data_IF_191654064850
#
_entry.id   IF_191654064850
#
_cell.length_a   1.000
_cell.length_b   1.000
_cell.length_c   1.000
_cell.angle_alpha   90.00
_cell.angle_beta   90.00
_cell.angle_gamma   90.00
#
_symmetry.space_group_name_H-M   'P 1'
#
loop_
_entity.id
_entity.type
_entity.pdbx_description
1 polymer ?
#
# COMPACT_ATOMS: atom_id res chain seq x y z
N UNK A 1 -27.31 2.01 23.43
CA UNK A 1 -28.81 1.14 23.35
C UNK A 1 -29.88 2.12 23.03
N UNK A 2 -30.43 3.12 24.22
CA UNK A 2 -31.65 4.23 23.87
C UNK A 2 -31.09 5.09 22.43
N UNK A 3 -30.44 5.47 22.54
CA UNK A 3 -29.67 6.21 21.40
C UNK A 3 -30.23 5.54 20.20
N UNK A 4 -29.91 3.94 20.04
CA UNK A 4 -29.67 3.47 18.44
C UNK A 4 -31.52 3.18 18.37
N UNK A 5 -32.54 3.10 19.30
CA UNK A 5 -33.84 3.04 18.92
C UNK A 5 -34.64 3.89 19.05
N UNK A 6 -34.24 4.79 20.08
CA UNK A 6 -34.86 6.31 20.12
C UNK A 6 -35.04 7.42 19.35
N UNK A 7 -33.31 7.29 18.78
CA UNK A 7 -32.51 8.47 18.23
C UNK A 7 -32.03 9.31 19.27
N UNK A 8 -31.12 10.23 18.31
CA UNK A 8 -30.43 11.19 19.37
C UNK A 8 -30.87 12.36 18.34
N UNK A 9 -30.56 13.50 18.62
CA UNK A 9 -30.55 15.11 18.19
C UNK A 9 -29.05 14.94 18.41
N UNK A 10 -28.10 15.44 17.03
CA UNK A 10 -27.09 15.30 16.72
C UNK A 10 -26.61 16.59 15.95
N UNK A 11 -26.15 17.54 15.92
CA UNK A 11 -25.91 19.07 15.59
C UNK A 11 -25.05 18.84 14.10
N UNK A 12 -25.10 18.36 12.75
CA UNK A 12 -24.11 18.35 12.08
C UNK A 12 -23.12 19.13 11.95
N UNK A 13 -22.24 19.60 11.01
CA UNK A 13 -21.51 20.31 10.52
C UNK A 13 -21.73 21.31 9.81
N UNK A 14 -23.10 21.37 9.43
CA UNK A 14 -23.93 22.34 9.10
C UNK A 14 -24.61 23.28 9.54
N UNK A 15 -24.45 23.38 10.97
CA UNK A 15 -25.45 23.64 12.09
C UNK A 15 -26.64 23.39 12.04
N UNK A 16 -26.97 22.42 11.55
CA UNK A 16 -28.32 22.00 11.48
C UNK A 16 -28.26 20.45 12.40
N UNK A 17 -29.70 20.60 13.38
CA UNK A 17 -30.04 19.70 14.43
C UNK A 17 -31.13 18.95 13.68
N UNK A 18 -30.12 17.08 13.53
CA UNK A 18 -30.98 16.24 13.24
C UNK A 18 -31.13 14.87 14.16
N UNK A 19 -32.23 14.02 14.20
CA UNK A 19 -32.38 12.91 14.82
C UNK A 19 -32.06 11.62 14.52
N UNK A 20 -30.59 11.07 14.68
CA UNK A 20 -29.88 10.27 14.50
C UNK A 20 -29.54 9.11 15.50
N UNK A 21 -29.94 7.95 14.43
CA UNK A 21 -29.92 6.56 15.35
C UNK A 21 -28.94 6.12 15.06
N UNK A 22 -27.57 5.97 15.79
CA UNK A 22 -26.32 5.32 15.70
C UNK A 22 -26.91 3.73 16.16
N UNK A 23 -25.98 3.11 14.89
CA UNK A 23 -26.06 1.89 15.04
C UNK A 23 -24.19 1.47 14.93
N UNK A 24 -23.59 0.33 15.29
CA UNK A 24 -22.23 -0.13 15.55
C UNK A 24 -22.14 -0.79 13.93
N UNK A 25 -21.67 0.01 13.08
CA UNK A 25 -21.79 -0.26 11.54
C UNK A 25 -20.34 -1.30 11.49
N UNK A 26 -18.55 -1.24 11.66
CA UNK A 26 -17.53 -1.29 11.82
C UNK A 26 -16.71 -1.30 12.96
N UNK A 27 -16.10 -2.05 13.50
CA UNK A 27 -15.47 -2.20 14.47
C UNK A 27 -14.05 -2.93 14.49
N UNK A 28 -13.01 -1.61 14.18
CA UNK A 28 -11.94 -2.21 13.36
C UNK A 28 -10.74 -2.74 15.13
N UNK A 29 -10.44 -3.81 15.02
CA UNK A 29 -9.29 -4.02 16.32
C UNK A 29 -8.48 -5.43 15.11
N UNK A 30 -7.65 -5.36 15.83
CA UNK A 30 -6.63 -6.74 15.47
C UNK A 30 -7.23 -7.91 16.12
N UNK A 31 -6.47 -9.14 15.79
CA UNK A 31 -7.28 -10.73 15.81
C UNK A 31 -7.60 -10.38 17.60
N UNK A 32 -6.52 -10.61 18.81
CA UNK A 32 -7.08 -10.77 19.87
C UNK A 32 -8.11 -10.06 20.16
N UNK A 33 -7.97 -8.60 19.97
CA UNK A 33 -8.88 -8.06 20.21
C UNK A 33 -10.56 -8.13 19.42
N UNK A 34 -10.23 -9.03 18.54
CA UNK A 34 -11.83 -9.60 17.70
C UNK A 34 -12.04 -10.29 18.23
N UNK A 35 -11.38 -11.08 18.76
CA UNK A 35 -11.48 -12.46 19.60
C UNK A 35 -12.47 -11.83 20.96
N UNK A 36 -11.73 -11.22 21.51
CA UNK A 36 -12.57 -10.47 22.67
C UNK A 36 -14.10 -10.18 22.88
N UNK A 37 -13.89 -8.97 21.91
CA UNK A 37 -15.19 -8.06 21.48
C UNK A 37 -16.22 -9.14 20.91
N UNK A 38 -15.96 -10.12 19.86
CA UNK A 38 -16.38 -11.17 19.47
C UNK A 38 -17.37 -12.19 20.22
N UNK A 39 -16.68 -12.22 21.64
CA UNK A 39 -16.50 -13.21 21.83
C UNK A 39 -16.62 -15.10 21.42
N UNK A 40 -15.15 -14.81 21.03
CA UNK A 40 -14.92 -16.00 20.57
C UNK A 40 -13.49 -16.42 21.01
N UNK A 41 -13.86 -17.78 21.10
CA UNK A 41 -12.36 -18.78 22.06
C UNK A 41 -11.23 -18.18 20.92
N UNK A 42 -10.31 -17.87 21.46
CA UNK A 42 -8.99 -17.35 21.18
C UNK A 42 -8.25 -18.90 20.05
N UNK A 43 -7.47 -18.56 19.38
CA UNK A 43 -7.34 -19.88 18.14
C UNK A 43 -8.68 -19.87 16.97
N UNK A 44 -9.73 -19.40 17.48
CA UNK A 44 -10.80 -19.69 16.30
C UNK A 44 -11.21 -18.38 15.42
N UNK A 45 -12.15 -18.64 14.70
CA UNK A 45 -12.49 -17.68 13.45
C UNK A 45 -13.37 -16.79 14.89
N UNK A 46 -13.24 -15.04 14.40
CA UNK A 46 -14.42 -14.48 15.59
C UNK A 46 -15.77 -14.15 14.66
N UNK A 47 -15.67 -14.36 13.08
CA UNK A 47 -16.76 -14.06 12.58
C UNK A 47 -17.38 -15.17 12.52
N UNK A 48 -17.30 -16.55 12.03
CA UNK A 48 -17.99 -17.85 11.71
C UNK A 48 -17.78 -19.03 12.79
N UNK A 49 -18.45 -19.77 12.81
CA UNK A 49 -18.40 -20.83 13.77
C UNK A 49 -17.76 -22.09 13.27
N UNK A 50 -16.16 -21.43 12.47
CA UNK A 50 -15.40 -22.77 12.57
C UNK A 50 -14.70 -22.99 13.70
N UNK A 51 -14.62 -24.55 14.07
CA UNK A 51 -13.63 -24.41 15.12
C UNK A 51 -11.91 -24.66 14.54
N UNK A 52 -11.03 -24.80 15.83
CA UNK A 52 -9.79 -24.33 15.97
C UNK A 52 -9.13 -25.34 14.73
N UNK A 53 -9.97 -26.74 14.39
CA UNK A 53 -9.29 -27.67 14.20
C UNK A 53 -9.89 -28.08 12.28
N UNK A 54 -10.71 -26.70 12.12
CA UNK A 54 -11.37 -26.66 10.72
C UNK A 54 -11.01 -26.08 10.16
N UNK A 55 -10.28 -24.99 10.45
CA UNK A 55 -9.67 -23.15 10.10
C UNK A 55 -9.52 -23.22 8.91
N UNK A 56 -8.49 -24.61 8.24
CA UNK A 56 -8.26 -25.06 7.01
C UNK A 56 -9.43 -25.33 5.86
N UNK A 57 -10.10 -25.06 6.24
CA UNK A 57 -11.29 -25.25 5.25
C UNK A 57 -11.57 -24.01 4.32
N UNK A 58 -11.62 -24.68 3.06
CA UNK A 58 -11.62 -23.82 1.91
C UNK A 58 -13.49 -22.25 1.86
N UNK A 59 -13.82 -23.43 2.78
CA UNK A 59 -15.47 -23.17 3.04
C UNK A 59 -15.80 -21.96 4.66
N UNK A 60 -16.09 -20.88 4.33
CA UNK A 60 -16.34 -20.66 6.00
C UNK A 60 -17.24 -21.41 6.67
N UNK A 61 -17.45 -21.32 7.93
CA UNK A 61 -18.68 -21.68 9.22
C UNK A 61 -19.91 -20.51 8.85
N UNK A 62 -21.17 -21.36 9.57
CA UNK A 62 -22.54 -20.14 9.73
C UNK A 62 -21.32 -19.00 10.51
N UNK A 63 -22.24 -18.01 10.69
CA UNK A 63 -21.75 -16.78 10.81
C UNK A 63 -22.14 -16.98 12.60
N UNK A 64 -21.03 -16.30 13.43
CA UNK A 64 -21.60 -16.36 14.82
C UNK A 64 -22.85 -15.31 15.51
N UNK A 65 -23.72 -15.53 15.10
CA UNK A 65 -24.86 -14.29 14.96
C UNK A 65 -24.75 -13.94 16.83
N UNK A 66 -25.53 -13.04 17.35
CA UNK A 66 -25.53 -12.47 18.07
C UNK A 66 -26.58 -13.39 19.16
N UNK A 67 -27.53 -13.67 18.56
CA UNK A 67 -28.36 -14.31 19.19
C UNK A 67 -27.68 -15.61 19.84
N UNK A 68 -26.94 -16.64 18.43
CA UNK A 68 -26.69 -17.90 18.50
C UNK A 68 -25.19 -17.53 19.95
N UNK A 69 -24.27 -16.28 20.25
CA UNK A 69 -23.21 -16.11 21.21
C UNK A 69 -24.26 -16.02 22.28
N UNK A 70 -25.48 -15.41 22.18
CA UNK A 70 -26.28 -14.95 23.87
C UNK A 70 -26.87 -16.23 24.21
N UNK A 71 -27.08 -16.86 23.56
CA UNK A 71 -27.94 -17.99 24.09
C UNK A 71 -26.78 -18.70 24.80
N UNK A 72 -25.71 -19.57 23.99
CA UNK A 72 -24.10 -20.36 24.46
C UNK A 72 -24.15 -19.72 25.06
N UNK A 73 -23.89 -18.17 25.89
CA UNK A 73 -23.73 -17.83 27.26
C UNK A 73 -24.80 -17.94 28.57
N UNK A 74 -25.92 -17.68 28.25
CA UNK A 74 -27.28 -17.72 28.97
C UNK A 74 -27.57 -19.54 29.17
N UNK A 75 -26.94 -20.33 28.69
CA UNK A 75 -27.11 -21.54 28.21
C UNK A 75 -26.20 -22.03 29.93
N UNK A 76 -24.76 -21.48 29.33
CA UNK A 76 -23.69 -21.76 29.99
C UNK A 76 -23.94 -21.18 31.82
N UNK A 77 -24.28 -19.77 31.84
CA UNK A 77 -24.59 -19.35 32.67
C UNK A 77 -25.85 -20.58 33.86
N UNK A 78 -26.74 -20.22 32.98
CA UNK A 78 -27.71 -21.97 33.65
C UNK A 78 -27.34 -22.76 34.13
N UNK A 79 -26.00 -23.43 33.75
CA UNK A 79 -25.72 -24.82 33.57
C UNK A 79 -24.24 -24.52 34.98
N UNK A 80 -23.71 -23.52 35.01
CA UNK A 80 -22.51 -23.04 35.59
C UNK A 80 -22.86 -23.32 36.97
N UNK A 81 -23.68 -23.41 37.70
CA UNK A 81 -24.19 -23.10 39.17
C UNK A 81 -23.44 -22.33 40.02
N UNK A 82 -23.14 -21.04 39.66
CA UNK A 82 -22.79 -19.76 39.92
C UNK A 82 -21.24 -20.37 40.26
N UNK A 83 -20.58 -21.33 39.27
CA UNK A 83 -19.21 -21.44 39.47
C UNK A 83 -18.42 -20.83 38.51
N UNK A 84 -17.66 -19.74 38.25
CA UNK A 84 -16.62 -19.03 36.86
C UNK A 84 -16.06 -19.80 36.41
N UNK A 85 -15.32 -21.04 36.49
CA UNK A 85 -14.81 -21.87 36.13
C UNK A 85 -15.38 -22.96 35.10
N UNK A 86 -16.58 -23.24 35.72
CA UNK A 86 -17.93 -23.83 34.90
C UNK A 86 -18.27 -23.17 33.77
N UNK A 87 -18.55 -21.91 34.08
CA UNK A 87 -19.12 -21.48 32.88
C UNK A 87 -18.49 -20.53 31.61
N UNK A 88 -16.97 -20.61 32.30
CA UNK A 88 -15.76 -20.32 30.96
C UNK A 88 -15.89 -21.61 30.33
N UNK A 89 -15.84 -23.14 31.12
CA UNK A 89 -15.59 -24.43 29.79
C UNK A 89 -16.88 -24.80 29.51
N UNK A 90 -17.89 -24.68 30.31
CA UNK A 90 -19.07 -24.25 29.31
C UNK A 90 -19.00 -23.33 28.33
N UNK A 91 -18.75 -22.09 27.96
CA UNK A 91 -18.50 -21.41 26.32
C UNK A 91 -17.24 -21.63 25.89
N UNK A 92 -16.39 -22.74 26.54
CA UNK A 92 -15.25 -22.69 25.39
C UNK A 92 -15.25 -23.79 24.85
N UNK A 93 -16.20 -24.93 25.22
CA UNK A 93 -16.95 -26.08 24.48
C UNK A 93 -17.97 -25.58 23.40
N UNK A 94 -18.18 -24.90 23.13
CA UNK A 94 -18.84 -24.18 22.29
C UNK A 94 -18.32 -22.74 21.26
N UNK A 95 -17.04 -23.24 21.79
CA UNK A 95 -16.08 -22.38 20.74
C UNK A 95 -15.85 -20.21 21.53
N UNK A 96 -16.82 -20.27 22.35
CA UNK A 96 -17.39 -18.49 22.97
C UNK A 96 -16.36 -18.37 23.73
N UNK A 97 -15.66 -17.59 23.52
CA UNK A 97 -15.32 -16.67 25.27
C UNK A 97 -16.04 -16.61 26.19
N UNK A 98 -15.78 -17.18 27.69
CA UNK A 98 -16.64 -17.14 28.51
C UNK A 98 -17.12 -15.08 29.39
N UNK A 99 -17.60 -14.74 28.66
CA UNK A 99 -17.90 -12.93 28.79
C UNK A 99 -19.75 -13.38 29.32
N UNK A 100 -19.89 -12.92 30.59
CA UNK A 100 -21.12 -12.59 31.42
C UNK A 100 -21.89 -11.76 30.09
N UNK A 101 -21.44 -10.45 29.58
CA UNK A 101 -22.30 -9.39 28.98
C UNK A 101 -21.44 -8.75 28.62
N UNK A 102 -21.54 -9.34 26.69
CA UNK A 102 -21.09 -8.86 25.76
C UNK A 102 -21.61 -7.08 25.88
N UNK A 103 -20.99 -6.46 25.23
CA UNK A 103 -20.97 -4.61 25.51
C UNK A 103 -22.18 -4.52 24.35
N UNK A 104 -22.24 -5.34 23.45
CA UNK A 104 -22.94 -5.07 21.88
C UNK A 104 -24.31 -5.76 21.89
N UNK A 105 -24.79 -6.46 23.57
CA UNK A 105 -25.62 -6.99 23.78
C UNK A 105 -26.57 -5.61 23.76
N UNK A 106 -27.84 -6.38 22.88
CA UNK A 106 -29.41 -5.42 22.93
C UNK A 106 -29.04 -4.33 22.08
N UNK A 107 -28.13 -4.14 21.51
CA UNK A 107 -27.63 -3.25 20.57
C UNK A 107 -28.74 -3.17 18.98
N UNK A 108 -29.60 -2.53 18.81
CA UNK A 108 -30.74 -2.72 17.42
C UNK A 108 -29.41 -2.53 16.14
N UNK A 109 -30.41 -3.56 15.17
CA UNK A 109 -29.67 -3.59 14.05
C UNK A 109 -27.61 -3.79 14.09
N UNK A 110 -27.39 -4.47 14.61
CA UNK A 110 -26.23 -4.90 15.30
C UNK A 110 -26.13 -6.10 15.02
N UNK A 111 -24.88 -6.80 14.02
CA UNK A 111 -24.30 -8.24 13.97
C UNK A 111 -22.98 -7.99 14.08
N UNK A 112 -22.07 -8.43 15.01
CA UNK A 112 -20.94 -7.51 15.67
C UNK A 112 -20.06 -8.69 14.83
N UNK A 113 -20.30 -10.20 14.02
CA UNK A 113 -19.40 -10.99 13.20
C UNK A 113 -19.89 -10.31 12.12
N UNK A 114 -20.63 -9.56 11.42
CA UNK A 114 -20.45 -8.80 10.59
C UNK A 114 -19.55 -7.57 10.69
N UNK A 115 -20.02 -6.93 11.83
CA UNK A 115 -18.90 -5.56 12.22
C UNK A 115 -17.52 -5.57 12.17
N UNK A 116 -17.10 -6.99 12.42
CA UNK A 116 -15.88 -7.24 12.52
C UNK A 116 -15.00 -7.21 11.40
N UNK A 117 -14.22 -5.84 11.16
CA UNK A 117 -13.78 -5.79 9.55
C UNK A 117 -12.39 -6.63 9.64
N UNK A 118 -11.78 -7.52 8.19
CA UNK A 118 -10.48 -7.23 8.50
C UNK A 118 -9.06 -6.59 8.45
N UNK A 119 -8.19 -7.13 8.78
CA UNK A 119 -6.89 -6.19 8.96
C UNK A 119 -5.65 -6.70 8.21
N UNK A 120 -5.57 -5.68 7.34
CA UNK A 120 -4.59 -6.08 6.33
C UNK A 120 -3.10 -6.18 7.01
N UNK A 121 -2.90 -5.40 7.86
CA UNK A 121 -1.73 -4.88 8.75
C UNK A 121 -1.58 -6.49 9.65
N UNK A 122 -2.17 -6.57 9.94
CA UNK A 122 -1.84 -7.71 11.56
C UNK A 122 -2.08 -9.33 11.19
N UNK A 123 -3.10 -9.31 10.02
CA UNK A 123 -3.49 -10.84 9.65
C UNK A 123 -2.46 -11.19 7.87
N UNK A 124 -2.32 -9.75 7.09
CA UNK A 124 -1.80 -10.33 5.93
C UNK A 124 -0.42 -10.42 6.08
N UNK A 125 0.32 -9.40 6.61
CA UNK A 125 1.98 -9.32 6.06
C UNK A 125 2.39 -10.02 7.08
N UNK A 126 1.92 -10.95 8.30
CA UNK A 126 2.95 -11.07 9.47
C UNK A 126 2.79 -12.58 9.33
N UNK A 127 4.08 -13.18 9.45
CA UNK A 127 4.48 -14.16 9.93
C UNK A 127 4.06 -15.72 9.05
N UNK A 128 3.90 -15.95 7.97
CA UNK A 128 3.93 -16.68 7.16
C UNK A 128 5.29 -17.48 6.23
N UNK A 129 6.08 -16.17 6.33
CA UNK A 129 7.61 -16.82 5.05
C UNK A 129 8.03 -17.42 5.74
N UNK A 130 8.81 -16.88 6.95
CA UNK A 130 9.64 -17.38 8.38
C UNK A 130 9.96 -18.69 7.82
N UNK A 131 9.77 -19.61 7.30
CA UNK A 131 9.92 -20.72 7.10
C UNK A 131 10.21 -21.60 6.28
N UNK A 132 10.44 -20.65 5.01
CA UNK A 132 10.79 -21.08 3.98
C UNK A 132 12.06 -21.06 3.44
N UNK A 133 12.68 -20.58 4.44
CA UNK A 133 14.62 -20.32 3.94
C UNK A 133 15.02 -19.58 5.90
N UNK A 134 16.18 -19.78 6.10
CA UNK A 134 16.85 -19.14 7.08
C UNK A 134 17.35 -17.70 6.50
N UNK A 135 17.54 -17.13 7.65
CA UNK A 135 17.23 -15.74 8.25
C UNK A 135 18.61 -15.24 7.26
N UNK A 136 19.51 -15.62 7.09
CA UNK A 136 21.15 -15.88 6.36
C UNK A 136 20.84 -16.08 4.94
N UNK A 137 20.22 -17.11 4.45
CA UNK A 137 19.74 -16.89 2.81
C UNK A 137 18.52 -16.35 2.55
N UNK A 138 17.95 -15.66 3.37
CA UNK A 138 17.18 -14.54 2.64
C UNK A 138 18.10 -13.27 2.60
N UNK A 139 18.69 -13.19 3.63
CA UNK A 139 19.80 -11.73 3.37
C UNK A 139 20.57 -12.48 2.48
N UNK A 140 21.32 -12.92 2.33
CA UNK A 140 21.79 -13.38 1.10
C UNK A 140 21.82 -12.94 -0.38
N UNK A 141 20.30 -13.44 -0.47
CA UNK A 141 19.40 -13.43 -1.92
C UNK A 141 19.01 -11.68 -1.29
N UNK A 142 18.55 -11.45 -0.52
CA UNK A 142 18.16 -9.63 -0.82
C UNK A 142 19.50 -9.04 -1.35
N UNK A 143 20.49 -9.32 -0.62
CA UNK A 143 21.82 -8.42 -1.25
C UNK A 143 22.62 -8.96 -2.85
N UNK A 144 21.83 -10.14 -3.34
CA UNK A 144 22.17 -10.30 -4.67
C UNK A 144 21.13 -9.33 -5.77
N UNK A 145 19.64 -8.92 -5.04
CA UNK A 145 18.75 -8.23 -6.02
C UNK A 145 19.47 -6.86 -6.47
N UNK A 146 19.23 -6.41 -7.79
CA UNK A 146 19.95 -5.20 -8.48
C UNK A 146 19.64 -3.62 -7.40
N UNK A 147 20.19 -3.17 -6.78
CA UNK A 147 20.25 -1.59 -6.40
C UNK A 147 18.75 -1.20 -6.38
N UNK A 148 17.42 -1.32 -5.64
CA UNK A 148 16.13 -1.00 -6.18
C UNK A 148 16.04 0.78 -4.97
N UNK A 149 15.60 1.24 -5.85
CA UNK A 149 15.22 2.49 -4.82
C UNK A 149 13.86 2.24 -3.50
N UNK A 150 13.63 2.40 -2.65
CA UNK A 150 12.23 2.37 -1.99
C UNK A 150 12.35 1.15 -1.25
N UNK A 151 13.28 0.39 -1.36
CA UNK A 151 13.61 -1.62 -0.63
C UNK A 151 14.05 -0.77 0.96
N UNK A 152 13.29 0.06 1.69
CA UNK A 152 14.19 -0.07 3.56
C UNK A 152 12.89 -0.80 4.05
N UNK A 153 13.72 -1.51 5.25
CA UNK A 153 13.24 -2.35 5.92
C UNK A 153 12.01 -2.24 6.74
N UNK A 154 10.91 -1.80 5.63
CA UNK A 154 9.58 -2.34 6.20
C UNK A 154 8.81 -3.20 5.26
N UNK A 155 8.07 -3.93 6.42
CA UNK A 155 6.98 -5.34 5.77
C UNK A 155 6.60 -5.05 4.33
N UNK A 156 5.80 -4.46 4.28
CA UNK A 156 5.18 -4.60 2.79
C UNK A 156 6.69 -3.98 1.55
N UNK A 157 7.66 -3.15 1.99
CA UNK A 157 8.62 -3.62 1.53
C UNK A 157 9.44 -4.95 0.84
N UNK A 158 9.43 -5.65 1.75
CA UNK A 158 9.49 -7.22 1.60
C UNK A 158 8.87 -8.04 0.67
N UNK A 159 7.55 -7.63 0.44
CA UNK A 159 6.12 -8.48 -0.04
C UNK A 159 6.89 -8.18 -1.60
N UNK A 160 7.33 -6.96 -1.76
CA UNK A 160 7.96 -6.79 -3.31
C UNK A 160 8.80 -7.82 -3.90
N UNK A 161 9.89 -8.06 -2.79
CA UNK A 161 10.77 -8.73 -3.13
C UNK A 161 10.83 -9.90 -2.94
N UNK A 162 9.76 -10.19 -2.23
CA UNK A 162 10.26 -11.51 -1.93
C UNK A 162 9.77 -13.22 -2.92
N UNK A 163 8.73 -12.62 -3.71
CA UNK A 163 9.23 -13.44 -5.28
C UNK A 163 10.48 -13.81 -5.79
N UNK A 164 11.20 -13.09 -6.00
CA UNK A 164 12.56 -12.91 -6.59
C UNK A 164 13.19 -13.46 -5.87
N UNK A 165 13.31 -13.94 -4.41
CA UNK A 165 13.99 -14.39 -3.44
C UNK A 165 13.58 -15.86 -3.27
N UNK A 166 12.17 -16.29 -3.23
CA UNK A 166 12.22 -17.75 -3.66
C UNK A 166 12.57 -18.28 -4.72
N UNK A 167 13.00 -17.42 -6.00
CA UNK A 167 13.15 -18.15 -7.45
C UNK A 167 14.14 -19.28 -7.22
N UNK A 168 14.04 -20.19 -7.64
CA UNK A 168 15.07 -21.46 -7.82
C UNK A 168 15.36 -22.10 -6.17
N UNK A 169 14.61 -21.56 -5.10
CA UNK A 169 14.64 -22.03 -3.52
C UNK A 169 13.49 -22.77 -3.65
N UNK A 170 12.49 -22.84 -4.32
CA UNK A 170 10.98 -23.64 -4.21
C UNK A 170 10.61 -23.75 -5.34
N UNK A 171 10.33 -25.05 -5.71
CA UNK A 171 9.30 -25.18 -7.38
C UNK A 171 8.24 -25.01 -7.69
N UNK A 172 7.52 -24.92 -8.95
CA UNK A 172 6.41 -24.14 -9.10
C UNK A 172 5.43 -23.87 -8.40
N UNK A 173 5.11 -24.82 -7.79
CA UNK A 173 3.80 -25.30 -7.22
C UNK A 173 3.81 -23.83 -5.63
N UNK A 174 5.14 -24.18 -5.39
CA UNK A 174 5.52 -23.37 -3.73
C UNK A 174 5.39 -21.64 -4.20
N UNK A 175 6.30 -21.55 -5.40
CA UNK A 175 5.81 -20.09 -5.74
C UNK A 175 4.44 -19.56 -6.55
N UNK A 176 3.41 -20.87 -6.86
CA UNK A 176 2.30 -20.54 -6.80
C UNK A 176 1.39 -19.94 -5.94
N UNK A 177 1.72 -20.74 -4.69
CA UNK A 177 1.00 -20.31 -3.55
C UNK A 177 1.37 -19.19 -2.83
N UNK A 178 2.79 -19.17 -2.90
CA UNK A 178 3.27 -17.61 -2.11
C UNK A 178 2.75 -16.32 -3.25
N UNK A 179 2.81 -16.44 -4.31
CA UNK A 179 2.31 -15.34 -5.25
C UNK A 179 0.91 -15.04 -4.97
N UNK A 180 0.19 -16.36 -5.10
CA UNK A 180 -1.61 -15.88 -4.72
C UNK A 180 -1.72 -14.80 -3.30
N UNK A 181 -1.00 -15.40 -2.78
CA UNK A 181 -1.35 -14.63 -1.26
C UNK A 181 -0.57 -13.45 -1.40
N UNK A 182 0.36 -13.32 -2.54
CA UNK A 182 0.88 -11.98 -2.35
C UNK A 182 -0.14 -10.83 -3.58
N UNK A 183 -0.85 -11.38 -4.60
CA UNK A 183 -1.86 -11.18 -5.76
C UNK A 183 -2.86 -10.87 -4.92
N UNK A 184 -3.35 -11.75 -3.39
CA UNK A 184 -4.60 -11.18 -2.82
C UNK A 184 -3.97 -10.17 -2.03
N UNK A 185 -3.04 -9.91 -1.27
CA UNK A 185 -2.79 -9.01 -0.56
C UNK A 185 -2.60 -7.65 -1.04
N UNK A 186 -2.79 -7.54 -2.61
CA UNK A 186 -2.22 -6.44 -3.28
C UNK A 186 -3.71 -5.96 -3.70
N UNK A 187 -4.42 -6.58 -3.91
CA UNK A 187 -5.60 -6.62 -4.46
C UNK A 187 -6.94 -6.08 -3.72
N UNK A 188 -6.31 -7.15 -2.40
CA UNK A 188 -7.01 -6.77 -1.12
C UNK A 188 -7.30 -4.98 -1.18
N UNK A 189 -6.03 -4.58 -0.85
CA UNK A 189 -5.32 -3.38 -0.84
C UNK A 189 -5.82 -2.39 -1.79
N UNK A 190 -6.58 -2.18 -2.94
CA UNK A 190 -6.90 -1.29 -3.68
C UNK A 190 -7.67 -0.47 -3.34
N UNK A 191 -7.86 0.89 -3.64
CA UNK A 191 -8.67 1.95 -2.87
C UNK A 191 -10.19 1.63 -3.43
N UNK A 192 -10.18 1.15 -4.73
CA UNK A 192 -11.83 0.74 -5.51
C UNK A 192 -11.68 -0.44 -6.09
N UNK A 193 -12.72 -0.66 -5.78
CA UNK A 193 -13.30 -2.51 -6.42
C UNK A 193 -14.43 -2.14 -7.08
N UNK A 194 -13.99 -3.05 -8.50
CA UNK A 194 -15.53 -3.47 -9.25
C UNK A 194 -15.89 -5.23 -9.14
N UNK A 195 -16.50 -5.80 -9.76
CA UNK A 195 -16.64 -6.94 -10.08
C UNK A 195 -15.69 -7.86 -10.38
N UNK A 196 -14.42 -7.34 -11.46
CA UNK A 196 -13.60 -7.48 -11.86
C UNK A 196 -12.24 -8.09 -10.98
N UNK A 197 -12.26 -7.04 -9.85
CA UNK A 197 -11.19 -6.93 -8.97
C UNK A 197 -11.97 -7.93 -7.97
N UNK A 198 -12.80 -8.37 -7.52
CA UNK A 198 -13.37 -9.03 -6.39
C UNK A 198 -13.31 -10.47 -7.66
N UNK A 199 -13.46 -10.71 -8.26
CA UNK A 199 -13.01 -12.41 -9.09
C UNK A 199 -11.49 -12.52 -8.94
N UNK A 200 -11.28 -11.51 -9.21
CA UNK A 200 -9.67 -11.30 -9.10
C UNK A 200 -8.68 -11.87 -7.37
N UNK A 201 -8.99 -11.36 -7.24
CA UNK A 201 -9.31 -11.85 -5.41
C UNK A 201 -9.72 -12.93 -5.11
N UNK A 202 -10.83 -13.65 -5.54
CA UNK A 202 -11.51 -14.14 -5.83
C UNK A 202 -10.67 -15.98 -6.41
N UNK A 203 -9.83 -15.65 -7.42
CA UNK A 203 -9.34 -16.46 -8.39
C UNK A 203 -7.72 -16.60 -7.23
N UNK A 204 -7.11 -15.12 -7.47
CA UNK A 204 -5.76 -15.65 -6.05
C UNK A 204 -6.28 -16.32 -5.06
N UNK A 205 -7.76 -16.36 -4.50
CA UNK A 205 -7.58 -17.69 -3.13
C UNK A 205 -7.35 -18.61 -3.29
N UNK A 206 -8.79 -18.72 -4.41
CA UNK A 206 -8.36 -20.32 -5.06
C UNK A 206 -6.97 -20.89 -5.42
N UNK A 207 -6.33 -20.23 -6.32
CA UNK A 207 -4.80 -20.47 -6.26
C UNK A 207 -3.93 -20.71 -5.42
N UNK A 208 -4.42 -19.89 -4.29
CA UNK A 208 -3.82 -20.43 -2.95
C UNK A 208 -4.27 -21.80 -2.42
N UNK A 209 -5.44 -22.14 -2.40
CA UNK A 209 -5.93 -23.31 -1.97
C UNK A 209 -5.50 -24.54 -2.97
N UNK A 210 -5.58 -24.20 -4.07
CA UNK A 210 -5.19 -25.17 -5.16
C UNK A 210 -3.68 -25.92 -5.01
N UNK A 211 -2.75 -24.68 -4.26
CA UNK A 211 -1.17 -24.88 -3.98
C UNK A 211 -0.68 -25.04 -2.54
N UNK A 212 -1.31 -24.56 -1.54
CA UNK A 212 -1.02 -24.66 -0.23
C UNK A 212 -0.40 -25.89 0.43
N UNK A 213 -1.09 -27.03 -0.35
CA UNK A 213 -0.72 -29.00 0.32
C UNK A 213 0.41 -28.76 0.25
N UNK A 214 1.27 -27.96 -1.15
CA UNK A 214 2.95 -28.19 -0.76
C UNK A 214 4.06 -27.93 0.36
N UNK A 215 3.55 -27.03 1.11
CA UNK A 215 4.10 -26.77 2.31
C UNK A 215 3.90 -27.66 3.20
N UNK A 216 2.50 -28.46 3.09
CA UNK A 216 2.58 -30.03 4.26
C UNK A 216 2.97 -31.20 3.35
N UNK A 217 3.01 -31.36 2.25
CA UNK A 217 4.14 -32.14 1.75
C UNK A 217 5.70 -32.17 1.49
N UNK A 218 6.12 -31.18 1.55
CA UNK A 218 6.98 -30.29 2.18
C UNK A 218 7.65 -30.89 3.20
N UNK A 219 7.10 -31.10 4.60
CA UNK A 219 6.79 -30.64 6.05
C UNK A 219 7.25 -29.52 6.68
N UNK A 220 6.99 -27.99 5.91
CA UNK A 220 7.15 -26.70 6.21
C UNK A 220 5.97 -26.54 7.59
N UNK A 221 5.06 -27.09 7.01
CA UNK A 221 3.80 -26.92 8.05
C UNK A 221 2.81 -28.04 8.07
N UNK A 222 2.40 -28.41 9.49
CA UNK A 222 1.42 -29.80 9.29
C UNK A 222 -0.11 -29.99 9.04
N UNK A 223 -0.30 -28.24 8.88
CA UNK A 223 -1.52 -27.84 8.88
C UNK A 223 -1.81 -25.75 8.21
N UNK A 224 -2.90 -25.92 7.77
CA UNK A 224 -3.40 -24.55 7.47
C UNK A 224 -4.48 -24.00 8.43
N UNK A 225 -4.37 -24.65 9.91
CA UNK A 225 -5.45 -24.64 10.90
C UNK A 225 -5.05 -22.90 11.62
N UNK A 226 -4.48 -21.87 10.99
CA UNK A 226 -4.56 -20.24 11.28
C UNK A 226 -5.28 -19.59 11.26
N UNK A 227 -6.27 -19.00 12.04
CA UNK A 227 -7.29 -17.78 11.84
C UNK A 227 -6.71 -16.90 10.72
N UNK A 228 -5.60 -16.84 10.55
CA UNK A 228 -4.91 -15.53 9.47
C UNK A 228 -5.06 -15.71 8.08
N UNK A 229 -5.14 -17.35 8.06
CA UNK A 229 -5.36 -17.98 6.84
C UNK A 229 -6.88 -17.87 6.21
N UNK A 230 -7.71 -18.38 7.27
CA UNK A 230 -9.08 -18.61 7.23
C UNK A 230 -9.46 -17.11 6.70
N UNK A 231 -9.17 -16.56 7.72
CA UNK A 231 -9.64 -14.76 7.44
C UNK A 231 -9.67 -14.31 6.48
N UNK A 232 -8.55 -14.66 5.22
CA UNK A 232 -8.84 -14.49 3.61
C UNK A 232 -10.17 -14.86 3.55
N UNK A 233 -11.16 -15.76 3.33
CA UNK A 233 -12.33 -16.06 3.08
C UNK A 233 -13.78 -14.73 3.42
N UNK A 234 -13.04 -13.99 4.39
CA UNK A 234 -14.18 -12.91 4.64
C UNK A 234 -13.45 -11.69 4.25
N UNK A 235 -12.67 -11.64 3.54
CA UNK A 235 -12.19 -10.42 2.82
C UNK A 235 -13.45 -9.46 2.17
N UNK A 236 -13.64 -10.72 0.82
CA UNK A 236 -14.22 -10.20 -0.26
C UNK A 236 -16.22 -9.66 0.03
N UNK A 237 -16.49 -10.45 1.00
CA UNK A 237 -17.67 -9.85 1.56
C UNK A 237 -17.33 -8.71 2.74
N UNK A 238 -16.14 -8.50 3.28
CA UNK A 238 -15.91 -6.91 3.66
C UNK A 238 -16.01 -6.05 2.58
N UNK A 239 -15.42 -6.55 1.73
CA UNK A 239 -15.25 -4.95 0.84
C UNK A 239 -16.49 -4.98 0.40
N UNK A 240 -17.44 -5.72 0.25
CA UNK A 240 -18.84 -5.78 -0.26
C UNK A 240 -19.60 -4.86 0.57
N UNK A 241 -19.26 -4.77 1.72
CA UNK A 241 -20.52 -4.55 2.90
C UNK A 241 -19.98 -2.70 3.33
N UNK A 242 -18.16 -2.91 3.42
CA UNK A 242 -17.79 -1.92 4.11
C UNK A 242 -17.35 -0.97 3.16
N UNK A 243 -16.74 -1.53 2.17
CA UNK A 243 -15.82 -0.85 1.06
C UNK A 243 -14.70 -1.14 1.09
N UNK A 244 -13.17 -0.47 0.48
CA UNK A 244 -11.99 -1.03 0.40
C UNK A 244 -11.75 -0.74 1.54
N UNK A 245 -10.44 -1.34 1.59
CA UNK A 245 -9.96 -1.96 3.34
C UNK A 245 -9.17 -0.88 4.43
N UNK A 246 -8.43 0.09 3.33
CA UNK A 246 -8.26 1.30 4.34
C UNK A 246 -9.47 2.37 4.55
N UNK A 247 -10.45 1.78 4.44
CA UNK A 247 -12.00 2.32 5.19
C UNK A 247 -11.55 1.96 6.92
N UNK A 248 -11.49 0.68 7.12
CA UNK A 248 -11.45 0.25 8.37
C UNK A 248 -9.71 -0.47 8.67
N UNK A 249 -8.77 -0.18 7.91
CA UNK A 249 -7.47 -1.13 8.36
C UNK A 249 -6.78 -0.39 10.00
N UNK A 250 -6.23 -0.96 10.36
CA UNK A 250 -5.61 -0.41 11.34
C UNK A 250 -4.45 0.08 11.78
N UNK A 251 -3.85 0.23 10.18
CA UNK A 251 -2.40 0.65 10.09
C UNK A 251 -2.52 2.58 10.16
N UNK A 252 -3.80 3.34 10.25
CA UNK A 252 -4.00 4.89 10.36
C UNK A 252 -3.98 4.80 11.59
N UNK A 253 -4.52 4.30 12.51
CA UNK A 253 -4.25 3.87 14.64
C UNK A 253 -3.13 3.31 14.84
N UNK A 254 -2.05 2.97 14.23
CA UNK A 254 -0.72 2.55 14.79
C UNK A 254 0.13 3.14 14.49
N UNK A 255 -0.20 4.50 13.78
CA UNK A 255 0.53 5.66 13.44
C UNK A 255 0.39 6.77 14.51
N UNK A 256 -1.02 6.71 14.89
CA UNK A 256 -1.52 7.23 15.98
C UNK A 256 -1.16 6.82 17.32
N UNK A 257 -0.72 5.33 17.43
CA UNK A 257 -0.23 4.92 18.95
C UNK A 257 1.30 5.20 19.34
N UNK A 258 2.06 5.91 18.32
CA UNK A 258 3.20 6.49 18.47
C UNK A 258 2.67 8.11 19.20
N UNK A 259 2.16 8.66 18.51
CA UNK A 259 1.77 10.21 19.46
C UNK A 259 1.03 10.03 20.34
N UNK A 260 0.20 9.59 20.71
CA UNK A 260 -1.33 8.64 21.34
C UNK A 260 -0.55 7.96 22.93
N UNK A 261 -0.29 6.90 22.48
CA UNK A 261 0.55 6.22 23.57
C UNK A 261 1.90 6.56 23.40
N UNK A 262 2.80 6.38 22.92
CA UNK A 262 4.04 6.27 22.98
C UNK A 262 4.90 7.18 23.64
N UNK A 263 4.59 8.78 22.93
CA UNK A 263 4.71 9.90 23.21
C UNK A 263 4.61 10.44 24.67
N UNK A 264 2.78 10.12 25.14
CA UNK A 264 2.52 10.69 26.20
C UNK A 264 3.06 9.65 27.32
N UNK A 265 3.41 8.61 26.99
CA UNK A 265 3.71 7.32 28.04
C UNK A 265 5.21 7.89 28.46
N UNK A 266 6.21 8.15 27.40
CA UNK A 266 7.18 8.21 27.75
C UNK A 266 7.12 9.87 28.02
N UNK A 267 6.50 10.80 28.21
CA UNK A 267 6.39 11.90 28.87
C UNK A 267 5.46 11.94 30.02
N UNK A 268 5.31 11.05 30.43
CA UNK A 268 5.05 10.41 32.00
C UNK A 268 6.13 10.15 32.95
N UNK A 269 5.46 10.24 34.37
CA UNK A 269 6.69 9.06 35.25
C UNK A 269 6.00 7.95 35.04
N UNK A 270 5.42 7.12 34.43
CA UNK A 270 5.29 6.04 34.56
C UNK A 270 4.72 5.37 35.81
N UNK A 271 3.48 6.75 36.36
CA UNK A 271 2.72 5.55 37.55
C UNK A 271 1.77 6.43 37.63
N UNK A 272 0.45 5.67 37.44
CA UNK A 272 -0.62 6.15 37.62
C UNK A 272 -0.22 7.22 35.77
N UNK A 273 -0.03 6.54 34.81
CA UNK A 273 0.40 6.83 33.82
C UNK A 273 -0.96 7.59 32.95
N UNK A 274 -1.83 7.11 32.91
CA UNK A 274 -3.21 6.70 32.05
C UNK A 274 -3.56 9.01 32.24
N UNK A 275 -4.25 9.35 33.55
CA UNK A 275 -4.53 10.46 33.34
C UNK A 275 -3.16 11.69 33.04
N UNK A 276 -1.71 11.36 32.96
CA UNK A 276 -0.79 11.72 32.56
C UNK A 276 -1.27 11.71 31.33
N UNK A 277 -0.60 10.95 30.42
CA UNK A 277 -1.10 10.80 28.70
C UNK A 277 -2.28 11.74 28.18
N UNK A 278 -3.20 11.51 28.88
CA UNK A 278 -4.52 12.61 28.78
C UNK A 278 -4.31 13.80 28.72
N UNK A 279 -3.59 14.49 29.96
CA UNK A 279 -3.46 15.72 29.91
C UNK A 279 -2.09 16.02 28.94
N UNK A 280 -1.34 15.56 28.75
CA UNK A 280 -0.01 15.45 27.26
C UNK A 280 -0.99 15.62 26.54
N UNK A 281 -2.19 14.58 25.60
CA UNK A 281 -2.23 14.87 24.63
C UNK A 281 -3.49 16.00 24.26
N UNK A 282 -4.24 16.44 25.82
CA UNK A 282 -4.91 18.11 26.13
C UNK A 282 -3.64 18.62 25.75
N UNK A 283 -2.70 19.33 25.95
CA UNK A 283 -1.54 20.35 25.37
C UNK A 283 -1.52 20.09 24.13
N UNK A 284 -0.96 18.98 23.62
CA UNK A 284 -0.77 19.03 22.53
C UNK A 284 -1.65 19.44 21.49
N UNK A 285 -2.88 18.72 21.38
CA UNK A 285 -4.07 19.24 20.88
C UNK A 285 -4.05 20.54 20.69
N UNK A 286 -3.78 21.74 22.55
CA UNK A 286 -3.92 23.06 22.51
C UNK A 286 -3.54 23.83 21.43
N UNK A 287 -1.73 23.13 21.50
CA UNK A 287 -0.54 23.84 21.07
C UNK A 287 -1.10 23.45 19.19
N UNK A 288 -1.70 22.38 18.34
CA UNK A 288 -1.82 21.82 17.39
C UNK A 288 -2.72 23.43 16.57
N UNK A 289 -3.61 23.28 17.64
CA UNK A 289 -5.16 24.03 17.28
C UNK A 289 -4.30 25.89 16.91
N UNK A 290 -4.14 25.90 18.53
CA UNK A 290 -2.95 27.45 17.90
C UNK A 290 -1.89 27.99 17.06
N UNK A 291 -1.26 26.86 16.93
CA UNK A 291 -0.36 26.81 15.35
C UNK A 291 -1.25 26.71 14.28
N UNK A 292 -2.36 26.29 13.92
CA UNK A 292 -3.05 26.28 12.72
C UNK A 292 -4.15 27.63 12.38
N UNK A 293 -4.13 27.67 13.78
CA UNK A 293 -4.57 29.37 14.01
C UNK A 293 -3.82 30.43 13.54
N UNK A 294 -2.31 30.62 13.44
CA UNK A 294 -1.23 31.46 13.34
C UNK A 294 -1.00 30.89 12.05
N UNK A 295 -1.22 29.75 11.03
CA UNK A 295 -0.64 29.87 10.07
C UNK A 295 -2.29 30.36 9.10
N UNK A 296 -2.90 30.04 9.71
CA UNK A 296 -4.40 30.47 8.80
C UNK A 296 -4.05 32.10 9.03
N UNK A 297 -3.80 32.88 9.65
CA UNK A 297 -3.15 34.54 9.96
C UNK A 297 -2.62 35.09 8.79
N UNK A 298 -1.54 34.04 8.89
CA UNK A 298 -0.44 34.40 7.93
C UNK A 298 -0.65 34.23 6.43
N UNK A 299 -1.53 33.23 6.15
CA UNK A 299 -2.07 32.61 4.83
C UNK A 299 -2.91 33.60 4.32
N UNK A 300 -3.72 34.30 4.73
CA UNK A 300 -4.46 35.62 4.36
C UNK A 300 -3.66 36.81 4.27
N UNK A 301 -2.27 36.59 4.37
CA UNK A 301 -1.36 38.25 4.27
C UNK A 301 -0.74 38.05 3.32
N UNK A 302 -0.77 36.73 2.33
CA UNK A 302 0.42 36.45 1.35
C UNK A 302 -0.25 36.56 -0.06
N UNK A 303 -0.13 37.43 -1.19
CA UNK A 303 -0.19 37.45 -2.57
C UNK A 303 -0.01 35.83 -3.46
N UNK A 304 -0.62 35.98 -4.21
CA UNK A 304 -0.94 34.63 -4.78
C UNK A 304 0.52 33.94 -5.37
N UNK A 305 0.42 32.95 -5.14
CA UNK A 305 1.86 31.81 -5.47
C UNK A 305 1.94 31.83 -7.02
N UNK A 306 3.45 31.62 -7.28
CA UNK A 306 4.43 31.91 -8.36
C UNK A 306 3.57 30.64 -8.91
N UNK A 307 3.70 30.65 -10.22
CA UNK A 307 3.53 29.43 -11.31
C UNK A 307 4.69 28.70 -11.18
N UNK A 308 4.27 27.13 -10.72
CA UNK A 308 4.89 25.98 -11.38
C UNK A 308 4.47 25.47 -12.54
N UNK A 309 5.66 25.44 -13.73
CA UNK A 309 5.49 24.53 -14.75
C UNK A 309 4.77 23.12 -14.37
N UNK A 310 3.47 22.82 -15.18
CA UNK A 310 3.25 21.43 -15.76
C UNK A 310 3.60 21.18 -16.63
N UNK A 311 4.14 19.57 -16.72
CA UNK A 311 4.58 19.04 -18.10
C UNK A 311 3.33 18.23 -18.39
N UNK A 312 2.88 17.61 -19.44
CA UNK A 312 2.21 17.03 -20.20
C UNK A 312 1.54 15.91 -19.73
N UNK A 313 1.72 15.26 -18.43
CA UNK A 313 1.46 13.85 -17.96
C UNK A 313 0.83 14.61 -16.54
N UNK A 314 1.11 16.06 -15.78
CA UNK A 314 1.11 15.70 -14.18
C UNK A 314 1.91 15.83 -13.40
N UNK A 315 3.07 15.09 -14.31
CA UNK A 315 4.43 14.78 -12.99
C UNK A 315 5.23 15.60 -13.34
N UNK A 316 6.16 15.85 -12.21
CA UNK A 316 6.78 17.20 -11.98
C UNK A 316 8.20 16.09 -12.46
N UNK A 317 8.90 16.79 -13.50
CA UNK A 317 10.36 16.23 -13.30
C UNK A 317 11.17 17.52 -12.49
N UNK A 318 12.40 16.93 -11.80
CA UNK A 318 13.37 18.36 -11.47
C UNK A 318 14.77 17.38 -11.92
N UNK A 319 15.17 18.84 -12.52
CA UNK A 319 16.69 18.40 -12.80
C UNK A 319 17.30 19.32 -11.96
N UNK A 320 18.71 19.16 -12.24
CA UNK A 320 19.85 19.79 -11.66
C UNK A 320 19.72 21.83 -12.52
N UNK A 321 19.77 22.47 -11.65
CA UNK A 321 20.05 23.85 -12.31
C UNK A 321 21.52 24.14 -13.32
N UNK A 322 22.34 23.36 -13.16
CA UNK A 322 23.52 23.49 -13.31
C UNK A 322 23.84 21.50 -14.30
N UNK A 323 23.95 21.62 -16.03
CA UNK A 323 24.65 20.20 -15.66
C UNK A 323 25.72 19.86 -15.32
N UNK A 324 25.72 18.16 -15.08
CA UNK A 324 27.02 17.97 -14.79
C UNK A 324 28.07 17.67 -15.73
N UNK A 325 27.77 17.94 -16.88
CA UNK A 325 28.65 17.65 -18.44
C UNK A 325 28.16 18.41 -19.09
N UNK A 326 28.57 19.92 -18.85
CA UNK A 326 28.25 21.61 -19.75
C UNK A 326 28.66 20.74 -21.05
N UNK A 327 28.23 21.12 -22.22
CA UNK A 327 28.87 21.73 -23.45
C UNK A 327 29.62 20.47 -24.01
N UNK A 328 29.18 19.15 -23.66
CA UNK A 328 29.83 18.04 -24.45
C UNK A 328 29.44 17.66 -25.61
N UNK A 329 30.18 17.33 -26.71
CA UNK A 329 30.52 16.86 -28.05
C UNK A 329 29.84 16.12 -28.54
N UNK A 330 29.04 15.73 -29.14
CA UNK A 330 27.95 14.76 -29.91
C UNK A 330 28.95 13.06 -30.11
N UNK A 331 30.33 13.35 -30.23
CA UNK A 331 30.76 12.12 -30.18
C UNK A 331 31.26 11.53 -29.15
N UNK A 332 31.92 12.71 -28.46
CA UNK A 332 32.04 12.18 -26.81
C UNK A 332 30.70 11.37 -25.93
N UNK A 333 29.67 12.05 -26.19
CA UNK A 333 28.27 11.37 -25.89
C UNK A 333 28.55 10.22 -26.20
N UNK A 334 28.13 9.74 -27.31
CA UNK A 334 27.91 8.37 -28.23
C UNK A 334 28.96 7.56 -27.23
N UNK A 335 30.30 7.68 -27.50
CA UNK A 335 31.68 6.94 -26.40
C UNK A 335 31.09 7.11 -25.21
N UNK A 336 31.14 7.73 -24.20
CA UNK A 336 30.84 7.68 -23.02
C UNK A 336 29.86 7.11 -22.25
N UNK A 337 28.62 7.59 -23.57
CA UNK A 337 27.23 6.43 -22.88
C UNK A 337 27.11 5.45 -23.31
N UNK A 338 27.96 4.87 -24.40
CA UNK A 338 27.88 3.87 -25.20
C UNK A 338 26.35 3.70 -25.98
N UNK A 339 26.01 4.60 -26.94
CA UNK A 339 24.67 5.13 -26.96
C UNK A 339 25.23 5.47 -29.17
N UNK A 340 25.49 4.26 -29.73
CA UNK A 340 26.11 4.21 -30.95
C UNK A 340 24.87 4.67 -31.80
N UNK A 341 23.29 4.31 -31.66
CA UNK A 341 22.41 4.67 -32.65
C UNK A 341 21.78 6.31 -31.83
N UNK A 342 22.24 7.10 -31.38
CA UNK A 342 21.78 8.06 -30.68
C UNK A 342 22.02 9.44 -31.32
N UNK A 343 22.85 9.29 -32.89
CA UNK A 343 22.39 10.54 -33.57
C UNK A 343 21.44 10.12 -35.02
N UNK A 344 21.29 9.03 -34.74
CA UNK A 344 19.85 8.48 -35.57
C UNK A 344 18.59 9.31 -35.45
N UNK A 345 18.89 8.25 -33.81
CA UNK A 345 17.55 8.89 -33.35
C UNK A 345 17.23 10.23 -32.97
N UNK A 346 18.12 11.03 -32.70
CA UNK A 346 17.96 12.36 -32.62
C UNK A 346 17.85 13.03 -33.42
N UNK A 347 18.01 12.47 -35.07
CA UNK A 347 17.76 13.26 -36.09
C UNK A 347 16.32 13.13 -36.53
N UNK A 348 15.79 11.70 -36.41
CA UNK A 348 14.65 11.24 -36.30
C UNK A 348 13.43 12.11 -35.55
N UNK A 349 14.15 12.39 -34.40
CA UNK A 349 13.26 12.97 -33.47
C UNK A 349 12.59 13.95 -33.60
N UNK A 350 14.16 15.08 -34.35
CA UNK A 350 13.86 16.26 -34.89
C UNK A 350 13.02 16.65 -35.46
N UNK A 351 12.75 15.58 -37.03
CA UNK A 351 12.52 15.67 -37.88
C UNK A 351 11.08 15.53 -37.20
N UNK A 352 10.49 14.66 -36.60
CA UNK A 352 8.80 14.76 -35.92
C UNK A 352 8.58 16.01 -35.28
N UNK A 353 9.65 16.57 -34.50
CA UNK A 353 9.29 17.95 -34.00
C UNK A 353 9.09 18.96 -35.27
N UNK A 354 9.34 18.82 -36.44
CA UNK A 354 9.58 19.84 -37.44
C UNK A 354 9.40 19.63 -38.84
N UNK A 355 9.47 19.61 -39.95
CA UNK A 355 9.33 19.50 -41.28
C UNK A 355 8.79 17.80 -41.65
N UNK A 356 9.31 17.17 -41.15
CA UNK A 356 8.44 15.58 -41.17
C UNK A 356 8.68 15.06 -42.53
N UNK A 357 10.07 15.43 -42.37
CA UNK A 357 10.93 15.18 -43.99
C UNK A 357 10.53 13.15 -43.72
N UNK A 358 11.26 12.82 -45.24
CA UNK A 358 11.28 11.25 -45.67
C UNK A 358 12.67 10.95 -44.38
N UNK A 359 12.39 9.67 -44.35
CA UNK A 359 13.68 9.49 -42.74
C UNK A 359 14.92 9.39 -43.79
N UNK A 360 15.27 8.89 -44.71
CA UNK A 360 16.09 8.95 -45.72
C UNK A 360 16.84 10.27 -45.37
N UNK A 361 15.92 11.45 -45.92
CA UNK A 361 16.57 12.83 -45.54
C UNK A 361 16.77 13.43 -44.71
N UNK A 362 15.89 13.33 -43.61
CA UNK A 362 15.91 13.48 -42.20
C UNK A 362 17.53 12.26 -41.49
N UNK A 363 17.80 11.52 -41.96
CA UNK A 363 19.34 11.14 -41.33
C UNK A 363 20.58 11.62 -42.31
N UNK A 364 20.14 11.93 -43.54
CA UNK A 364 21.57 12.80 -44.47
C UNK A 364 21.38 14.27 -44.08
N UNK A 365 20.19 14.83 -42.86
CA UNK A 365 20.78 16.14 -42.47
C UNK A 365 21.81 16.42 -41.68
N UNK A 366 22.45 17.46 -41.53
CA UNK A 366 23.00 17.79 -40.49
C UNK A 366 22.44 18.15 -39.44
N UNK A 367 23.09 17.82 -38.20
CA UNK A 367 22.52 18.24 -36.97
C UNK A 367 23.03 19.60 -36.90
N UNK A 368 21.89 20.08 -36.02
CA UNK A 368 22.23 21.92 -35.84
C UNK A 368 22.60 22.24 -34.76
N UNK A 369 23.30 21.71 -34.13
CA UNK A 369 24.07 21.50 -33.20
C UNK A 369 24.95 20.66 -32.73
N UNK A 370 26.66 20.81 -32.37
CA UNK A 370 27.35 19.82 -31.76
C UNK A 370 27.69 19.18 -30.97
N UNK A 371 27.07 20.13 -30.05
CA UNK A 371 27.20 20.16 -28.51
C UNK A 371 25.96 19.89 -28.09
N UNK A 372 25.74 19.40 -26.46
CA UNK A 372 24.67 19.52 -25.57
C UNK A 372 25.25 19.61 -24.27
N UNK A 373 24.03 20.14 -22.97
CA UNK A 373 24.75 19.79 -21.85
C UNK A 373 23.48 18.56 -21.46
N UNK A 374 24.66 17.86 -20.66
CA UNK A 374 24.30 16.60 -20.11
C UNK A 374 24.15 16.22 -18.68
N UNK A 375 22.87 15.73 -18.20
CA UNK A 375 22.90 15.72 -16.95
C UNK A 375 22.88 14.12 -16.51
N UNK A 376 23.18 13.58 -15.10
CA UNK A 376 23.76 12.61 -15.15
C UNK A 376 22.30 12.15 -13.76
N UNK A 377 21.64 12.80 -13.81
CA UNK A 377 20.45 12.57 -13.05
C UNK A 377 19.26 13.32 -13.16
N UNK A 378 18.05 12.80 -12.82
CA UNK A 378 16.69 13.92 -12.75
C UNK A 378 15.91 13.05 -11.26
N UNK A 379 14.96 13.62 -11.07
CA UNK A 379 14.24 13.37 -10.00
C UNK A 379 12.74 13.49 -10.88
N UNK A 380 11.65 12.14 -10.01
CA UNK A 380 9.92 12.65 -10.62
C UNK A 380 9.64 12.79 -9.20
N UNK A 381 8.18 12.47 -8.55
CA UNK A 381 7.84 11.84 -7.86
C UNK A 381 6.75 10.98 -8.51
N UNK A 382 6.94 9.99 -8.46
CA UNK A 382 6.74 8.67 -8.30
C UNK A 382 4.79 8.70 -8.34
N UNK A 383 3.89 8.09 -9.25
CA UNK A 383 2.56 8.12 -8.82
C UNK A 383 2.80 6.70 -8.11
N UNK A 384 1.58 7.18 -6.64
CA UNK A 384 1.51 6.36 -6.14
C UNK A 384 0.75 4.63 -6.14
N UNK A 385 1.82 3.42 -5.77
CA UNK A 385 1.19 2.58 -6.35
C UNK A 385 -0.26 2.29 -4.92
N UNK A 386 -0.46 3.17 -4.76
CA UNK A 386 -1.16 2.92 -3.01
C UNK A 386 -2.08 4.07 -3.27
N UNK A 387 -3.26 3.94 -3.70
CA UNK A 387 -3.67 5.13 -3.87
C UNK A 387 -4.68 5.85 -2.78
N UNK A 388 -4.52 5.32 -1.22
CA UNK A 388 -4.64 5.35 -0.11
C UNK A 388 -3.51 6.53 0.34
N UNK A 389 -2.45 6.21 0.31
CA UNK A 389 -0.90 6.92 1.09
C UNK A 389 -1.35 8.35 0.17
N UNK A 390 -1.72 9.15 0.62
CA UNK A 390 -2.05 11.10 0.16
C UNK A 390 -0.40 10.58 -0.34
N UNK A 391 0.01 11.41 -1.50
CA UNK A 391 1.46 11.52 -2.20
C UNK A 391 2.29 12.45 -1.51
N UNK A 392 2.88 11.15 -0.51
CA UNK A 392 3.82 12.45 0.41
C UNK A 392 5.18 13.19 -0.43
N UNK A 393 4.45 14.49 -0.80
CA UNK A 393 5.36 15.31 -1.53
C UNK A 393 6.62 15.18 -1.21
N UNK A 394 7.48 14.47 -0.21
CA UNK A 394 8.57 13.77 -0.35
C UNK A 394 9.33 13.08 -0.55
N UNK A 395 8.26 11.65 -1.03
CA UNK A 395 8.98 10.58 -2.18
C UNK A 395 9.29 11.30 -3.75
N UNK A 396 10.93 11.71 -3.34
CA UNK A 396 11.29 11.95 -4.84
C UNK A 396 11.91 10.43 -5.27
N UNK A 397 11.90 9.82 -6.17
CA UNK A 397 12.75 9.43 -6.76
C UNK A 397 13.54 9.49 -8.01
N UNK A 398 14.98 9.37 -7.67
CA UNK A 398 16.40 9.83 -8.27
C UNK A 398 16.93 8.36 -9.57
N UNK A 399 15.92 9.12 -10.46
CA UNK A 399 17.02 8.12 -12.24
C UNK A 399 18.59 8.55 -12.06
N UNK A 400 19.51 7.87 -11.80
CA UNK A 400 20.94 8.07 -12.38
C UNK A 400 20.74 7.16 -13.74
N UNK A 401 21.95 7.96 -14.44
CA UNK A 401 21.95 8.14 -15.91
C UNK A 401 24.07 8.61 -16.12
N UNK A 402 24.64 7.85 -15.06
CA UNK A 402 26.23 8.51 -15.30
C UNK A 402 27.10 7.37 -15.72
N UNK A 403 27.80 7.77 -16.70
CA UNK A 403 28.89 6.93 -17.32
C UNK A 403 30.36 6.51 -16.18
N UNK A 404 31.17 5.96 -16.21
CA UNK A 404 32.22 5.77 -15.65
C UNK A 404 32.66 6.48 -15.23
N UNK A 405 33.32 7.42 -13.98
CA UNK A 405 33.62 8.09 -14.26
C UNK A 405 35.20 8.13 -12.78
N UNK A 406 36.74 7.61 -13.25
CA UNK A 406 37.47 7.60 -12.90
C UNK A 406 37.40 6.18 -12.19
N UNK A 407 37.69 6.16 -10.63
CA UNK A 407 37.40 4.81 -9.95
C UNK A 407 35.95 4.71 -9.57
N UNK A 408 34.83 5.34 -10.69
CA UNK A 408 33.42 5.38 -9.95
C UNK A 408 32.78 3.98 -11.21
N UNK A 409 32.44 2.95 -11.20
CA UNK A 409 31.59 2.10 -11.88
C UNK A 409 30.52 3.30 -12.50
N UNK A 410 30.20 2.78 -13.75
CA UNK A 410 28.90 3.33 -14.51
C UNK A 410 27.69 3.06 -14.01
N UNK A 411 26.77 3.80 -13.94
CA UNK A 411 25.44 3.70 -13.82
C UNK A 411 24.36 3.55 -14.30
N UNK A 412 23.62 3.50 -14.70
CA UNK A 412 21.94 3.49 -15.84
C UNK A 412 20.80 2.19 -15.60
N UNK A 413 19.89 3.17 -14.79
CA UNK A 413 18.90 3.04 -14.30
C UNK A 413 17.96 2.32 -15.15
N UNK A 414 16.90 1.63 -14.84
CA UNK A 414 16.35 1.15 -15.52
C UNK A 414 14.93 1.75 -15.62
N UNK A 415 13.92 2.28 -16.62
CA UNK A 415 12.74 3.22 -16.49
C UNK A 415 11.92 2.89 -17.50
N UNK A 416 10.81 2.84 -17.12
CA UNK A 416 9.43 2.30 -17.49
C UNK A 416 9.16 3.67 -18.62
N UNK A 417 8.85 3.62 -19.73
CA UNK A 417 8.26 4.68 -20.06
C UNK A 417 7.02 4.19 -20.53
N UNK A 418 5.97 5.65 -20.79
CA UNK A 418 4.53 5.25 -21.10
C UNK A 418 4.27 5.94 -22.90
N UNK A 419 4.43 4.90 -23.83
CA UNK A 419 4.91 5.49 -25.12
C UNK A 419 3.62 5.85 -25.70
N UNK A 420 2.15 5.48 -25.16
CA UNK A 420 0.91 6.24 -25.44
C UNK A 420 -0.08 6.40 -24.14
N UNK A 421 -0.04 7.92 -23.77
CA UNK A 421 -0.31 7.96 -22.40
C UNK A 421 -2.01 7.75 -22.66
N UNK A 422 -2.50 7.59 -23.38
CA UNK A 422 -4.00 7.95 -23.29
C UNK A 422 -4.71 6.26 -23.69
N UNK A 423 -3.77 5.38 -23.48
CA UNK A 423 -4.47 4.27 -23.41
C UNK A 423 -3.39 3.25 -22.56
N UNK A 424 -2.47 3.35 -22.21
CA UNK A 424 -2.01 2.93 -20.57
C UNK A 424 -2.45 2.94 -19.22
N UNK A 425 -3.00 2.13 -18.60
CA UNK A 425 -3.19 2.36 -17.21
C UNK A 425 -2.05 3.02 -16.45
N UNK A 426 -2.07 3.64 -14.66
CA UNK A 426 -0.92 4.00 -13.82
C UNK A 426 -0.95 2.72 -13.05
N UNK A 427 -2.20 1.54 -13.22
CA UNK A 427 -2.18 0.46 -11.70
C UNK A 427 -2.85 -0.65 -12.42
N UNK A 428 -2.19 -1.21 -13.75
CA UNK A 428 -2.39 -2.52 -14.03
C UNK A 428 -1.59 -2.69 -15.25
N UNK A 429 -1.05 -4.47 -15.24
CA UNK A 429 -0.13 -4.73 -16.26
C UNK A 429 -1.78 -5.05 -18.17
N UNK A 430 -2.47 -3.97 -17.73
CA UNK A 430 -3.43 -4.64 -19.16
C UNK A 430 -2.36 -3.14 -20.31
N UNK A 431 -1.94 -3.49 -21.35
CA UNK A 431 -0.87 -2.54 -21.99
C UNK A 431 0.29 -3.26 -22.22
N UNK A 432 0.46 -4.25 -22.87
CA UNK A 432 1.87 -5.06 -22.84
C UNK A 432 2.80 -4.14 -24.00
N UNK A 433 1.68 -3.51 -25.09
CA UNK A 433 2.63 -3.10 -26.53
C UNK A 433 2.53 -1.56 -26.45
N UNK A 434 2.20 -1.54 -25.18
CA UNK A 434 1.99 0.81 -24.63
C UNK A 434 3.35 0.95 -23.31
N UNK A 435 3.95 0.29 -22.73
CA UNK A 435 4.77 0.81 -21.88
C UNK A 435 6.25 -0.32 -22.65
N UNK A 436 7.09 0.90 -22.56
CA UNK A 436 8.71 0.44 -22.82
C UNK A 436 9.69 0.75 -21.45
N UNK A 437 10.17 -0.72 -21.80
CA UNK A 437 11.47 -1.06 -20.68
C UNK A 437 12.57 -0.57 -21.03
N UNK A 438 13.19 0.65 -20.17
CA UNK A 438 14.40 1.49 -21.77
C UNK A 438 15.43 1.58 -20.12
N UNK A 439 16.99 1.72 -20.57
CA UNK A 439 17.93 1.75 -20.00
C UNK A 439 18.14 3.19 -19.79
N UNK A 440 17.83 4.08 -19.22
CA UNK A 440 18.32 5.06 -19.32
C UNK A 440 20.02 5.65 -19.41
N UNK A 441 20.31 6.03 -20.30
CA UNK A 441 21.82 6.56 -20.72
C UNK A 441 22.33 7.78 -20.36
N UNK A 442 21.45 8.98 -20.78
CA UNK A 442 21.76 10.41 -20.27
C UNK A 442 20.38 11.46 -20.48
N UNK A 443 20.42 12.70 -19.88
CA UNK A 443 19.43 13.48 -20.40
C UNK A 443 20.44 14.75 -20.73
N UNK A 444 19.23 15.72 -22.08
CA UNK A 444 19.61 16.78 -22.06
C UNK A 444 18.58 17.93 -22.50
N UNK A 445 18.93 19.08 -22.23
CA UNK A 445 18.24 20.23 -23.12
C UNK A 445 18.14 20.66 -24.23
N UNK A 446 17.76 21.41 -24.80
CA UNK A 446 18.25 22.11 -26.29
C UNK A 446 18.27 23.26 -26.13
N UNK A 447 19.53 23.43 -27.20
CA UNK A 447 19.67 24.82 -27.15
C UNK A 447 18.86 26.16 -27.48
N UNK A 448 19.02 27.33 -26.75
CA UNK A 448 17.40 28.18 -26.56
C UNK A 448 17.10 28.67 -27.65
N UNK A 449 17.82 28.95 -28.89
CA UNK A 449 17.65 29.16 -30.71
C UNK A 449 16.31 27.93 -30.72
N UNK A 450 15.76 26.66 -30.11
CA UNK A 450 14.74 26.25 -31.01
C UNK A 450 13.57 26.35 -30.16
N UNK A 451 13.74 26.96 -28.53
CA UNK A 451 12.65 27.21 -27.67
C UNK A 451 11.55 28.01 -28.18
N UNK A 452 12.13 28.89 -29.02
CA UNK A 452 11.31 29.97 -30.09
C UNK A 452 9.85 29.64 -30.86
N UNK A 453 10.82 28.48 -31.75
CA UNK A 453 9.75 27.86 -32.74
C UNK A 453 8.44 27.30 -32.44
N UNK A 454 8.32 27.01 -30.76
CA UNK A 454 7.00 25.67 -30.69
C UNK A 454 6.64 27.12 -29.59
N UNK A 455 5.34 27.67 -30.20
CA UNK A 455 4.34 28.58 -29.42
C UNK A 455 3.54 27.36 -29.44
N UNK A 456 3.41 26.71 -28.02
CA UNK A 456 2.09 25.68 -27.55
C UNK A 456 2.81 24.56 -27.11
N UNK A 457 4.14 24.33 -27.45
CA UNK A 457 5.11 22.81 -26.61
C UNK A 457 5.99 23.35 -25.50
N UNK A 458 5.73 23.48 -23.83
CA UNK A 458 6.59 23.80 -22.95
C UNK A 458 7.68 22.92 -23.17
N UNK A 459 8.84 23.14 -22.64
CA UNK A 459 10.17 22.38 -22.90
C UNK A 459 10.53 21.14 -21.39
N UNK A 460 10.28 20.19 -22.13
CA UNK A 460 10.44 18.92 -20.74
C UNK A 460 11.62 17.99 -20.97
N UNK A 461 12.30 17.41 -19.88
CA UNK A 461 13.61 16.73 -20.05
C UNK A 461 13.49 15.49 -21.10
N UNK A 462 14.82 14.56 -22.27
CA UNK A 462 14.06 13.78 -22.94
C UNK A 462 15.33 12.47 -21.89
N UNK A 463 14.19 11.15 -22.31
CA UNK A 463 14.99 10.05 -21.57
C UNK A 463 15.21 9.22 -22.60
N UNK A 464 16.29 8.90 -23.36
CA UNK A 464 17.01 7.85 -23.70
C UNK A 464 17.17 6.48 -23.06
#
# INVERSE_FOLDING_TARGET
MKAGTDGMLVTGGDGKVRKVFPILASYVADYPEQCLVGCAKYGTCPKCQRSAADLQDINPGSLRSPDWTLQIINDAENTSAKSENKFHDACMNHEVAGVHNPFWAGFPLTNLAYSLTPDVLHQLYQGWCQSLMTAEELDARIRSLPPAFGIRSERKAMARILLGCLVGRLPSKGIQACRALLDFIYLAQYPTHDDGTLSAMETALDCWHNNRDYFIMTGVRTDFNIPKFHSLLHYIEAIRLFGTTDNYNTEMFERLHIDFAKEGWRASNHRDEFPQMINWLSRQEKIASFSNYQAWLEAQQQPDPTPVAKTFSGQALKIAKVPQSPHQSITSIVQKHNTPSFVSSLKQFLNQLGRNLPSREAQAAPLPFSHLDIYHNFKFEPNSLDPGEESNNNIQQTVISRPAISNSVARFDTVIARVKPEQADSTGLTGEQECVLGVSRFYFDYPKFYQVVNLHHQPGPFIL
#
